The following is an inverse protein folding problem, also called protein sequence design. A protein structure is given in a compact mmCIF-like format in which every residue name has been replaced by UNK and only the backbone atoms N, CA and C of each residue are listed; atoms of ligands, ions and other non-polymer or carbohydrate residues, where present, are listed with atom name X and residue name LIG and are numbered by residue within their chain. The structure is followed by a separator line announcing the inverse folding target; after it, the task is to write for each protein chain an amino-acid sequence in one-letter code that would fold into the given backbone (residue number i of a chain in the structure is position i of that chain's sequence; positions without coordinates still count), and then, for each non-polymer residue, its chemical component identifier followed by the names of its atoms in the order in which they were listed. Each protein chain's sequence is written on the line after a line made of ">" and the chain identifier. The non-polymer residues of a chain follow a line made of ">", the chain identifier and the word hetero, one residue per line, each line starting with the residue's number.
data_IF_284928533346
#
_entry.id   IF_284928533346
#
_cell.length_a   1.000
_cell.length_b   1.000
_cell.length_c   1.000
_cell.angle_alpha   90.00
_cell.angle_beta   90.00
_cell.angle_gamma   90.00
#
_symmetry.space_group_name_H-M   'P 1'
#
loop_
_entity.id
_entity.type
_entity.pdbx_description
1 polymer ?
#
# COMPACT_ATOMS: atom_id res chain seq x y z
N UNK A 1 25.57 -13.85 -9.30
CA UNK A 1 23.79 -13.47 -8.91
C UNK A 1 23.18 -12.66 -10.15
N UNK A 2 23.66 -11.78 -10.75
CA UNK A 2 22.76 -11.46 -11.79
C UNK A 2 22.45 -11.97 -13.36
N UNK A 3 23.05 -12.99 -13.61
CA UNK A 3 21.96 -13.71 -14.52
C UNK A 3 21.50 -15.03 -14.53
N UNK A 4 21.24 -15.45 -12.99
CA UNK A 4 20.19 -16.37 -12.88
C UNK A 4 18.91 -15.81 -13.04
N UNK A 5 18.60 -14.82 -12.80
CA UNK A 5 17.29 -14.39 -12.70
C UNK A 5 16.17 -14.27 -13.95
N UNK A 6 16.95 -13.83 -14.99
CA UNK A 6 16.09 -13.91 -16.16
C UNK A 6 16.16 -14.85 -16.75
N UNK A 7 16.77 -16.19 -16.18
CA UNK A 7 16.70 -17.80 -16.87
C UNK A 7 14.71 -18.21 -16.29
N UNK A 8 14.36 -17.33 -15.39
CA UNK A 8 13.78 -17.97 -14.41
C UNK A 8 12.11 -17.56 -15.03
N UNK A 9 12.49 -16.21 -15.49
CA UNK A 9 11.50 -15.55 -16.23
C UNK A 9 11.19 -16.04 -17.87
N UNK A 10 11.81 -16.63 -18.51
CA UNK A 10 11.96 -16.84 -20.10
C UNK A 10 11.17 -18.47 -19.87
N UNK A 11 11.29 -19.30 -19.33
CA UNK A 11 11.04 -20.64 -19.38
C UNK A 11 9.70 -21.26 -19.09
N UNK A 12 8.81 -20.36 -18.46
CA UNK A 12 7.63 -20.49 -17.98
C UNK A 12 6.09 -20.80 -19.22
N UNK A 13 6.79 -20.08 -20.75
CA UNK A 13 6.03 -20.46 -22.14
C UNK A 13 5.48 -21.24 -22.48
N UNK A 14 7.21 -22.52 -22.61
CA UNK A 14 6.80 -23.71 -23.28
C UNK A 14 6.55 -24.63 -22.77
N UNK A 15 5.11 -24.83 -22.65
CA UNK A 15 4.54 -26.46 -22.58
C UNK A 15 2.90 -26.17 -22.62
N UNK A 16 2.67 -26.69 -24.39
CA UNK A 16 1.37 -26.71 -24.74
C UNK A 16 1.02 -25.55 -25.45
N UNK A 17 1.67 -25.00 -26.65
CA UNK A 17 1.32 -24.33 -27.67
C UNK A 17 -0.23 -25.20 -28.28
N UNK A 18 -1.49 -24.55 -27.42
CA UNK A 18 -2.62 -24.87 -28.62
C UNK A 18 -2.11 -24.20 -29.68
N UNK A 19 -2.50 -24.46 -30.77
CA UNK A 19 -2.53 -23.83 -31.97
C UNK A 19 -3.69 -22.90 -32.37
N UNK A 20 -3.70 -22.31 -31.38
CA UNK A 20 -5.40 -21.51 -31.89
C UNK A 20 -5.36 -20.49 -33.33
N UNK A 21 -6.39 -20.21 -34.00
CA UNK A 21 -5.95 -20.16 -35.18
C UNK A 21 -7.88 -19.38 -35.04
N UNK A 22 -7.68 -18.15 -36.00
CA UNK A 22 -8.83 -17.64 -36.39
C UNK A 22 -8.91 -17.11 -37.80
N UNK A 23 -10.04 -16.35 -38.31
CA UNK A 23 -9.82 -15.52 -39.30
C UNK A 23 -10.00 -14.07 -39.25
N UNK A 24 -9.10 -13.42 -40.32
CA UNK A 24 -9.61 -11.88 -39.88
C UNK A 24 -10.97 -11.55 -40.52
N UNK A 25 -12.19 -10.85 -39.45
CA UNK A 25 -12.97 -10.57 -40.09
C UNK A 25 -13.27 -9.46 -41.04
N UNK A 26 -12.43 -8.39 -41.04
CA UNK A 26 -11.94 -7.30 -42.30
C UNK A 26 -10.56 -7.61 -42.96
N UNK A 27 -10.47 -6.23 -44.05
CA UNK A 27 -9.57 -6.28 -44.18
C UNK A 27 -8.70 -5.24 -42.91
N UNK A 28 -7.25 -5.13 -42.73
CA UNK A 28 -6.48 -4.48 -42.22
C UNK A 28 -5.34 -4.88 -41.89
N UNK A 29 -4.10 -4.37 -41.31
CA UNK A 29 -3.26 -4.63 -40.65
C UNK A 29 -2.54 -4.69 -39.47
N UNK A 30 -1.35 -5.89 -39.73
CA UNK A 30 -0.87 -6.34 -38.50
C UNK A 30 0.16 -4.84 -37.99
N UNK A 31 0.24 -4.24 -36.63
CA UNK A 31 1.09 -3.25 -36.25
C UNK A 31 2.47 -4.11 -35.79
N UNK A 32 3.42 -3.14 -35.48
CA UNK A 32 4.65 -3.85 -34.74
C UNK A 32 4.67 -4.03 -33.50
N UNK A 33 3.70 -2.76 -32.88
CA UNK A 33 3.37 -2.53 -31.39
C UNK A 33 1.64 -2.48 -30.98
N UNK A 34 1.15 -2.95 -30.13
CA UNK A 34 0.15 -3.09 -29.74
C UNK A 34 -0.79 -1.15 -29.14
N UNK A 35 -0.62 -0.50 -30.21
CA UNK A 35 -0.51 1.05 -30.36
C UNK A 35 -1.61 1.55 -31.31
N UNK A 36 -2.39 2.62 -31.12
CA UNK A 36 -2.74 3.11 -32.45
C UNK A 36 -1.58 4.00 -33.30
N UNK A 37 -1.49 4.13 -34.12
CA UNK A 37 -0.54 5.14 -35.03
C UNK A 37 1.02 4.31 -35.14
N UNK A 38 0.94 3.17 -34.87
CA UNK A 38 2.18 2.01 -35.12
C UNK A 38 2.45 1.68 -36.26
N UNK A 39 4.29 1.62 -37.00
CA UNK A 39 3.99 0.82 -37.59
C UNK A 39 3.40 -0.09 -37.82
N UNK A 40 3.38 -0.99 -39.68
CA UNK A 40 2.50 -1.77 -39.95
C UNK A 40 3.38 -3.37 -40.23
N UNK A 41 3.10 -4.26 -40.14
CA UNK A 41 4.27 -4.89 -40.67
C UNK A 41 4.09 -5.71 -41.91
N UNK A 42 2.74 -5.88 -41.91
CA UNK A 42 1.72 -6.62 -43.13
C UNK A 42 0.40 -6.08 -42.97
N UNK A 43 -0.35 -6.18 -44.49
CA UNK A 43 -1.81 -6.46 -44.50
C UNK A 43 -2.40 -7.79 -44.64
N UNK A 44 -3.42 -7.39 -44.59
CA UNK A 44 -4.34 -9.19 -44.53
C UNK A 44 -5.84 -9.03 -45.08
N UNK A 45 -6.28 -9.34 -45.46
CA UNK A 45 -7.60 -9.41 -46.26
C UNK A 45 -8.63 -10.27 -45.40
N UNK A 46 -9.42 -9.67 -45.78
CA UNK A 46 -10.85 -10.16 -45.02
C UNK A 46 -10.87 -12.36 -45.07
N UNK A 47 -11.33 -12.91 -44.39
CA UNK A 47 -11.49 -14.44 -44.38
C UNK A 47 -10.27 -14.69 -44.45
N UNK A 48 -9.11 -14.58 -44.28
CA UNK A 48 -7.62 -15.16 -44.38
C UNK A 48 -7.84 -15.58 -42.86
N UNK A 49 -7.19 -17.14 -42.77
CA UNK A 49 -6.82 -17.83 -41.49
C UNK A 49 -5.58 -16.77 -41.06
N UNK A 50 -5.66 -16.69 -39.59
CA UNK A 50 -4.18 -16.01 -38.62
C UNK A 50 -4.34 -17.15 -37.33
N UNK A 51 -3.13 -17.45 -37.22
CA UNK A 51 -2.44 -18.40 -35.92
C UNK A 51 -2.25 -16.68 -34.29
N UNK A 52 -3.16 -17.52 -33.46
CA UNK A 52 -2.99 -16.29 -32.23
C UNK A 52 -1.89 -16.92 -31.65
N UNK A 53 -0.95 -15.86 -31.24
CA UNK A 53 0.35 -16.01 -30.02
C UNK A 53 0.09 -15.57 -28.56
N UNK A 54 -0.74 -14.73 -28.38
CA UNK A 54 -1.23 -14.27 -27.19
C UNK A 54 -2.62 -13.22 -26.86
N UNK A 55 -2.78 -13.25 -25.96
CA UNK A 55 -3.45 -11.99 -25.56
C UNK A 55 -2.99 -10.99 -24.68
N UNK A 56 -2.37 -9.92 -25.34
CA UNK A 56 -1.57 -8.62 -24.49
C UNK A 56 -2.65 -7.60 -23.75
N UNK A 57 -3.81 -7.26 -23.67
CA UNK A 57 -4.42 -6.68 -22.68
C UNK A 57 -4.96 -5.42 -23.88
N UNK A 58 -6.15 -4.93 -23.10
CA UNK A 58 -6.86 -3.86 -23.62
C UNK A 58 -7.12 -3.86 -24.94
N UNK A 59 -7.74 -5.17 -25.08
CA UNK A 59 -8.45 -5.74 -26.91
C UNK A 59 -6.84 -5.69 -27.62
N UNK A 60 -5.48 -6.38 -27.66
CA UNK A 60 -4.51 -6.23 -28.51
C UNK A 60 -4.61 -8.24 -28.40
N UNK A 61 -4.13 -8.40 -29.20
CA UNK A 61 -3.86 -9.98 -30.02
C UNK A 61 -2.35 -9.80 -30.90
N UNK A 62 -1.38 -10.44 -30.09
CA UNK A 62 -0.43 -11.08 -30.80
C UNK A 62 -0.44 -12.22 -31.54
N UNK A 63 -0.21 -11.67 -33.04
CA UNK A 63 -0.63 -12.49 -34.31
C UNK A 63 0.55 -13.17 -34.86
N UNK A 64 0.47 -14.43 -35.39
CA UNK A 64 1.47 -14.89 -36.59
C UNK A 64 0.37 -15.21 -37.80
N UNK A 65 0.94 -14.55 -39.06
CA UNK A 65 0.03 -14.39 -40.00
C UNK A 65 0.93 -14.65 -41.50
N UNK A 66 1.63 -15.33 -41.91
CA UNK A 66 2.37 -16.08 -43.02
C UNK A 66 3.81 -15.67 -42.57
N UNK A 67 4.31 -16.24 -41.29
CA UNK A 67 5.64 -15.60 -40.77
C UNK A 67 5.65 -14.24 -39.84
N UNK A 68 4.22 -13.21 -40.83
CA UNK A 68 4.51 -11.86 -40.16
C UNK A 68 3.82 -12.03 -38.65
N UNK A 69 4.59 -11.47 -37.85
CA UNK A 69 4.34 -11.51 -36.63
C UNK A 69 4.30 -10.15 -36.03
N UNK A 70 2.83 -10.08 -35.31
CA UNK A 70 2.85 -8.47 -34.60
C UNK A 70 1.30 -8.53 -34.26
N UNK A 71 0.48 -7.51 -34.20
CA UNK A 71 -0.28 -6.96 -32.85
C UNK A 71 -1.78 -6.99 -33.88
N UNK A 72 -2.48 -7.01 -33.48
CA UNK A 72 -4.09 -6.48 -34.22
C UNK A 72 -5.46 -6.30 -33.26
N UNK A 73 -6.47 -5.43 -33.33
CA UNK A 73 -7.30 -5.83 -32.20
C UNK A 73 -8.47 -6.76 -32.48
N UNK A 74 -9.15 -6.67 -31.49
CA UNK A 74 -10.20 -7.88 -31.31
C UNK A 74 -10.97 -7.57 -32.41
N UNK A 75 -11.29 -6.42 -32.89
CA UNK A 75 -12.49 -6.23 -33.85
C UNK A 75 -12.39 -6.24 -35.04
N UNK A 76 -10.87 -6.71 -35.76
CA UNK A 76 -10.45 -7.10 -36.78
C UNK A 76 -10.50 -8.66 -36.90
N UNK A 77 -10.48 -9.55 -35.78
CA UNK A 77 -10.80 -11.10 -35.78
C UNK A 77 -12.08 -11.43 -35.17
N UNK A 78 -12.58 -12.92 -35.83
CA UNK A 78 -13.59 -13.67 -35.09
C UNK A 78 -13.14 -14.47 -34.13
N UNK A 79 -14.05 -14.07 -32.53
CA UNK A 79 -13.68 -14.56 -31.68
C UNK A 79 -14.08 -15.99 -31.72
N UNK A 80 -13.05 -16.86 -30.68
CA UNK A 80 -13.79 -18.33 -30.52
C UNK A 80 -13.04 -18.53 -29.08
N UNK A 81 -13.40 -19.90 -28.54
CA UNK A 81 -13.40 -20.40 -27.28
C UNK A 81 -12.24 -20.39 -26.78
N UNK A 82 -11.36 -20.94 -27.49
CA UNK A 82 -9.75 -20.86 -27.50
C UNK A 82 -9.65 -19.75 -27.11
N UNK A 83 -9.74 -18.72 -27.89
CA UNK A 83 -8.88 -16.93 -27.85
C UNK A 83 -9.55 -16.62 -26.26
N UNK A 84 -10.75 -16.79 -25.93
CA UNK A 84 -11.13 -16.09 -24.60
C UNK A 84 -10.95 -17.20 -23.75
N UNK A 85 -10.16 -18.33 -23.66
CA UNK A 85 -9.55 -18.73 -23.06
C UNK A 85 -7.88 -18.24 -22.36
N UNK A 86 -7.55 -18.57 -23.64
CA UNK A 86 -6.12 -17.42 -23.30
C UNK A 86 -5.93 -15.93 -22.66
N UNK A 87 -7.22 -15.48 -22.83
CA UNK A 87 -7.66 -13.74 -22.84
C UNK A 87 -7.70 -14.14 -20.89
N UNK A 88 -8.38 -15.07 -20.63
CA UNK A 88 -8.68 -15.59 -19.15
C UNK A 88 -7.63 -16.13 -18.31
N UNK A 89 -6.87 -17.14 -19.00
CA UNK A 89 -5.32 -17.56 -18.72
C UNK A 89 -4.32 -15.82 -18.22
N UNK A 90 -4.22 -15.24 -19.21
CA UNK A 90 -3.11 -14.53 -19.48
C UNK A 90 -4.24 -12.94 -18.60
N UNK A 91 -5.33 -12.48 -18.13
CA UNK A 91 -6.07 -11.89 -17.06
C UNK A 91 -5.49 -12.30 -15.93
N UNK A 92 -5.72 -13.57 -15.60
CA UNK A 92 -5.84 -14.13 -14.03
C UNK A 92 -3.82 -14.39 -13.80
N UNK A 93 -3.21 -14.33 -14.63
CA UNK A 93 -1.89 -14.19 -14.33
C UNK A 93 -1.64 -13.44 -13.78
N UNK A 94 -2.04 -11.84 -15.00
CA UNK A 94 -1.46 -10.49 -14.60
C UNK A 94 -2.56 -9.91 -13.24
N UNK A 95 -3.12 -10.81 -12.95
CA UNK A 95 -4.08 -9.96 -11.37
C UNK A 95 -3.47 -10.79 -10.38
N UNK A 96 -2.80 -12.18 -10.48
CA UNK A 96 -1.70 -12.73 -9.54
C UNK A 96 -0.46 -11.93 -9.69
N UNK A 97 0.21 -11.59 -10.66
CA UNK A 97 1.25 -10.81 -10.71
C UNK A 97 1.23 -9.40 -10.03
N UNK A 98 -0.12 -8.87 -10.19
CA UNK A 98 -0.19 -7.34 -9.49
C UNK A 98 -0.08 -7.40 -7.80
N UNK A 99 -1.23 -8.66 -7.47
CA UNK A 99 -1.16 -9.02 -5.76
C UNK A 99 0.18 -9.04 -5.53
N UNK A 100 1.20 -9.69 -6.02
CA UNK A 100 1.95 -10.14 -5.68
C UNK A 100 3.17 -8.99 -5.41
N UNK A 101 2.89 -8.04 -6.29
CA UNK A 101 3.95 -6.55 -6.50
C UNK A 101 3.27 -5.68 -5.61
N UNK A 102 2.11 -5.94 -5.00
CA UNK A 102 1.36 -5.02 -3.76
C UNK A 102 2.00 -5.78 -2.33
N UNK A 103 1.99 -6.79 -2.64
CA UNK A 103 2.67 -7.96 -0.73
C UNK A 103 4.45 -7.12 -1.05
N UNK A 104 5.01 -6.89 -2.61
CA UNK A 104 6.63 -6.60 -1.82
C UNK A 104 6.80 -4.92 -2.00
N UNK A 105 6.06 -4.30 -2.36
CA UNK A 105 5.29 -2.74 -2.21
C UNK A 105 5.55 -2.77 -0.75
N UNK A 106 4.58 -3.51 -0.28
CA UNK A 106 4.62 -3.03 1.23
C UNK A 106 5.64 -3.35 2.28
N UNK A 107 5.81 -4.50 1.75
CA UNK A 107 7.55 -4.94 2.62
C UNK A 107 9.06 -3.65 2.20
N UNK A 108 8.91 -3.08 1.07
CA UNK A 108 9.80 -2.23 0.91
C UNK A 108 9.63 -1.00 1.93
N UNK A 109 8.20 -0.66 1.90
CA UNK A 109 7.90 0.21 2.94
C UNK A 109 7.64 0.16 4.28
N UNK A 110 8.01 -1.29 5.04
CA UNK A 110 8.22 -1.66 6.14
C UNK A 110 9.86 -1.65 6.49
N UNK A 111 10.24 -1.75 5.15
CA UNK A 111 11.91 -1.86 5.34
C UNK A 111 12.09 -0.36 5.19
N UNK A 112 12.00 0.46 4.70
CA UNK A 112 12.69 1.90 4.51
C UNK A 112 11.84 2.64 6.41
N UNK A 113 10.96 2.19 6.46
CA UNK A 113 10.05 2.55 8.06
C UNK A 113 11.77 1.78 9.03
N UNK A 114 11.66 0.78 8.78
CA UNK A 114 12.94 0.28 9.63
C UNK A 114 14.38 1.21 9.80
N UNK A 115 14.67 1.37 8.18
CA UNK A 115 16.05 1.82 8.14
C UNK A 115 16.46 3.59 8.52
N UNK A 116 14.78 4.40 8.72
CA UNK A 116 14.75 5.25 8.82
C UNK A 116 14.94 5.45 10.96
N UNK A 117 14.25 4.14 11.27
CA UNK A 117 14.35 4.25 12.58
C UNK A 117 15.95 3.63 13.15
N UNK A 118 16.73 2.90 12.33
CA UNK A 118 17.72 3.02 12.81
C UNK A 118 18.77 3.86 12.37
N UNK A 119 18.40 4.91 11.70
CA UNK A 119 19.04 6.78 11.44
C UNK A 119 18.86 6.99 12.61
N UNK A 120 17.88 7.01 13.22
CA UNK A 120 17.15 7.61 14.11
C UNK A 120 17.95 7.01 15.84
N UNK A 121 18.24 6.09 15.94
CA UNK A 121 18.84 5.24 17.09
C UNK A 121 20.62 6.05 16.98
N UNK A 122 21.46 5.93 15.92
CA UNK A 122 22.29 6.94 16.10
C UNK A 122 22.49 8.68 16.71
N UNK A 123 20.92 9.29 15.82
CA UNK A 123 21.25 10.40 16.55
C UNK A 123 20.35 10.55 17.68
N UNK A 124 19.92 9.45 18.50
CA UNK A 124 19.62 9.29 20.06
C UNK A 124 21.23 9.35 20.90
N UNK A 125 21.94 8.67 20.45
CA UNK A 125 23.60 8.78 21.22
C UNK A 125 24.10 10.13 21.17
N UNK A 126 23.69 10.94 20.25
CA UNK A 126 23.84 12.52 20.47
C UNK A 126 23.09 12.95 21.72
N UNK A 127 22.05 12.44 21.76
CA UNK A 127 21.74 13.17 22.41
C UNK A 127 21.25 13.23 24.12
N UNK A 128 22.46 12.32 24.50
CA UNK A 128 22.42 12.14 25.97
C UNK A 128 22.54 13.16 26.68
N UNK A 129 23.60 13.84 26.29
CA UNK A 129 23.96 15.43 27.25
C UNK A 129 22.59 16.20 27.08
N UNK A 130 22.13 16.70 26.28
CA UNK A 130 21.13 17.54 26.35
C UNK A 130 20.07 16.81 27.42
N UNK A 131 19.46 15.74 27.16
CA UNK A 131 18.57 14.77 27.97
C UNK A 131 19.13 14.41 29.68
N UNK A 132 20.39 14.62 29.85
CA UNK A 132 20.65 14.71 31.43
C UNK A 132 20.62 16.47 31.79
N UNK A 133 21.00 17.19 31.13
CA UNK A 133 21.06 18.46 31.11
C UNK A 133 19.26 19.30 31.75
N UNK A 134 18.48 18.29 30.58
CA UNK A 134 17.38 19.10 30.99
C UNK A 134 16.36 17.97 32.41
N UNK A 135 17.01 17.06 32.75
CA UNK A 135 16.24 16.32 33.90
C UNK A 135 17.52 17.17 35.24
N UNK A 136 18.79 17.30 35.15
CA UNK A 136 19.44 18.13 35.95
C UNK A 136 18.84 19.78 36.12
N UNK A 137 17.98 20.33 35.58
CA UNK A 137 17.98 21.87 34.93
C UNK A 137 18.89 22.71 34.40
N UNK A 138 19.86 21.67 34.21
CA UNK A 138 20.97 22.98 33.58
C UNK A 138 21.25 23.59 32.07
N UNK A 139 19.80 23.03 31.66
CA UNK A 139 19.24 23.91 30.06
C UNK A 139 18.99 25.48 29.90
N UNK A 140 19.99 26.30 30.09
CA UNK A 140 19.49 27.68 30.52
C UNK A 140 19.63 28.65 28.86
N UNK A 141 18.81 29.64 28.90
CA UNK A 141 18.65 30.44 27.78
C UNK A 141 18.20 31.38 28.34
N UNK A 142 18.70 32.79 27.48
CA UNK A 142 17.86 34.18 28.10
C UNK A 142 16.61 34.68 26.77
N UNK A 143 16.01 34.88 27.42
CA UNK A 143 14.77 35.73 26.96
C UNK A 143 14.43 37.10 26.69
N UNK A 144 14.00 37.60 25.28
CA UNK A 144 14.31 39.16 24.97
C UNK A 144 13.20 39.99 26.21
N UNK A 145 13.37 41.27 26.32
CA UNK A 145 12.92 41.90 26.92
C UNK A 145 11.44 42.03 25.71
N UNK A 146 10.21 41.67 26.64
CA UNK A 146 8.87 42.08 25.83
C UNK A 146 8.19 40.84 26.21
N UNK A 147 9.06 39.17 26.37
CA UNK A 147 8.56 38.21 26.32
C UNK A 147 7.07 37.94 27.37
N UNK A 148 6.66 36.89 26.92
CA UNK A 148 5.20 36.85 27.46
C UNK A 148 5.08 34.92 28.07
N UNK A 149 4.67 34.97 29.42
CA UNK A 149 5.66 33.69 29.67
C UNK A 149 3.33 33.44 29.92
N UNK A 150 2.92 31.90 29.67
CA UNK A 150 1.84 31.91 29.92
C UNK A 150 1.44 30.26 30.41
N UNK A 151 0.45 30.31 30.74
CA UNK A 151 -0.29 29.34 31.98
C UNK A 151 -0.39 27.86 29.90
N UNK A 152 -0.71 27.75 29.31
CA UNK A 152 -0.62 26.91 28.21
C UNK A 152 0.12 27.26 26.70
N UNK A 153 0.54 26.45 26.18
CA UNK A 153 1.64 26.96 25.20
C UNK A 153 0.76 27.58 23.79
N UNK A 154 -0.49 28.39 23.93
CA UNK A 154 -1.07 29.02 23.38
C UNK A 154 -0.79 30.74 23.28
N UNK A 155 -1.19 31.15 22.32
CA UNK A 155 -1.33 32.80 21.87
C UNK A 155 -1.92 33.84 22.65
N UNK A 156 -2.64 33.16 23.38
CA UNK A 156 -4.08 33.80 23.93
C UNK A 156 -4.35 32.99 25.44
N UNK A 157 -4.11 31.90 25.91
CA UNK A 157 -3.64 31.64 27.07
C UNK A 157 -3.55 32.77 28.00
N UNK A 158 -3.90 32.74 29.44
CA UNK A 158 -3.45 34.03 30.30
C UNK A 158 -2.12 33.77 30.62
N UNK A 159 -1.42 35.22 31.25
CA UNK A 159 -0.12 35.40 31.52
C UNK A 159 0.05 34.62 32.87
N UNK A 160 1.13 33.68 33.47
CA UNK A 160 1.83 33.09 34.07
C UNK A 160 2.50 34.46 35.23
N UNK A 161 2.94 35.95 34.25
CA UNK A 161 3.69 36.51 35.12
C UNK A 161 3.11 37.82 33.82
N UNK A 162 3.47 38.96 34.54
CA UNK A 162 3.39 40.26 33.71
C UNK A 162 4.70 40.57 32.23
N UNK A 163 4.20 41.15 31.79
CA UNK A 163 5.40 41.37 30.30
C UNK A 163 6.87 41.28 30.71
N UNK A 164 8.23 41.12 30.45
CA UNK A 164 9.62 41.48 31.10
C UNK A 164 9.74 42.69 30.45
N UNK A 165 10.40 43.17 31.59
CA UNK A 165 10.67 44.71 31.03
C UNK A 165 12.05 44.78 30.92
N UNK A 166 13.04 43.97 30.86
CA UNK A 166 14.08 43.50 30.37
C UNK A 166 14.91 41.95 30.41
N UNK A 167 15.68 41.59 29.67
CA UNK A 167 16.20 40.26 29.06
C UNK A 167 16.53 39.37 30.96
N UNK A 168 16.60 38.51 30.57
CA UNK A 168 15.95 37.44 31.70
C UNK A 168 16.78 35.90 31.49
N UNK A 169 17.50 35.65 32.06
CA UNK A 169 18.15 34.08 32.11
C UNK A 169 16.66 32.96 32.65
N UNK A 170 16.60 32.18 31.97
CA UNK A 170 15.44 31.23 32.37
C UNK A 170 15.97 29.72 31.99
N UNK A 171 15.71 28.74 32.62
CA UNK A 171 15.76 27.49 33.12
C UNK A 171 14.60 26.66 31.81
N UNK A 172 15.14 26.30 30.40
CA UNK A 172 14.46 25.77 29.52
C UNK A 172 14.29 24.01 29.93
N UNK A 173 13.05 23.21 30.43
CA UNK A 173 12.21 22.32 30.69
C UNK A 173 11.75 21.41 29.87
N UNK A 174 11.00 22.30 28.43
CA UNK A 174 10.59 21.04 27.67
C UNK A 174 10.87 22.05 26.16
N UNK A 175 10.02 21.47 24.93
CA UNK A 175 10.10 21.95 23.86
C UNK A 175 8.82 21.47 23.22
N UNK A 176 7.94 22.25 22.74
CA UNK A 176 6.85 21.76 21.76
C UNK A 176 5.83 22.44 21.20
N UNK A 177 5.70 22.15 19.38
CA UNK A 177 4.76 23.09 18.55
C UNK A 177 5.14 24.59 18.86
N UNK A 178 6.46 24.94 18.56
CA UNK A 178 7.08 26.22 18.77
C UNK A 178 7.12 27.11 20.38
N UNK A 179 6.69 26.03 21.14
CA UNK A 179 6.79 26.72 22.41
C UNK A 179 7.91 25.88 23.37
N UNK A 180 8.40 26.46 24.18
CA UNK A 180 9.18 26.05 25.06
C UNK A 180 8.39 26.37 26.84
N UNK A 181 8.67 24.93 27.72
CA UNK A 181 8.40 25.22 28.61
C UNK A 181 9.78 25.63 29.36
N UNK A 182 9.63 26.61 30.23
CA UNK A 182 10.68 27.62 30.85
C UNK A 182 10.51 27.94 31.97
N UNK A 183 11.33 27.90 32.91
CA UNK A 183 11.21 28.42 34.33
C UNK A 183 11.70 29.88 34.80
N UNK A 184 10.94 30.41 35.21
CA UNK A 184 11.74 32.25 35.64
C UNK A 184 11.37 32.04 37.17
N UNK A 185 12.41 32.93 37.99
CA UNK A 185 11.76 32.97 39.53
C UNK A 185 10.73 31.64 40.20
N UNK A 186 11.63 30.21 39.92
CA UNK A 186 10.66 29.55 40.46
C UNK A 186 9.17 29.14 39.98
N UNK A 187 8.79 30.03 38.75
CA UNK A 187 7.58 30.13 38.45
C UNK A 187 8.02 29.14 36.58
N UNK A 188 7.12 28.67 36.45
CA UNK A 188 7.10 27.42 35.32
C UNK A 188 6.15 27.55 34.50
N UNK A 189 6.28 28.13 32.77
CA UNK A 189 5.08 28.84 31.97
C UNK A 189 5.50 28.22 30.91
N UNK A 190 4.79 28.37 30.10
CA UNK A 190 5.16 28.65 28.41
C UNK A 190 5.37 29.44 27.96
N UNK A 191 6.67 29.64 26.72
CA UNK A 191 7.16 30.86 26.08
C UNK A 191 7.11 30.32 24.93
N UNK A 192 6.63 31.35 23.85
CA UNK A 192 7.21 31.21 22.34
C UNK A 192 8.24 31.14 22.30
N UNK A 193 9.10 30.55 21.39
CA UNK A 193 10.21 30.16 20.82
C UNK A 193 10.48 31.55 20.17
N UNK A 194 10.09 32.16 19.51
CA UNK A 194 10.58 33.66 18.87
C UNK A 194 10.95 34.68 20.52
N UNK A 195 10.99 34.58 21.19
CA UNK A 195 11.06 35.09 22.44
C UNK A 195 12.98 34.99 23.23
N UNK A 196 12.95 33.12 22.98
CA UNK A 196 14.32 32.73 23.37
C UNK A 196 15.54 32.88 22.29
N UNK A 197 16.48 33.80 23.07
CA UNK A 197 17.62 33.74 22.68
C UNK A 197 18.15 32.55 21.96
N UNK A 198 18.61 31.89 21.08
CA UNK A 198 19.36 31.06 20.33
C UNK A 198 20.64 30.51 20.82
N UNK A 199 21.13 29.98 21.29
CA UNK A 199 22.54 29.48 21.92
C UNK A 199 22.83 27.91 21.40
N UNK A 200 23.25 27.05 21.81
CA UNK A 200 24.01 25.55 21.27
C UNK A 200 22.89 24.65 22.43
N UNK A 201 22.70 24.84 23.79
CA UNK A 201 21.62 24.09 24.43
C UNK A 201 20.26 23.97 23.57
N UNK A 202 19.43 25.69 23.65
CA UNK A 202 18.42 25.92 23.03
C UNK A 202 17.87 25.05 21.61
N UNK A 203 19.50 25.08 20.80
CA UNK A 203 19.16 24.03 19.26
C UNK A 203 19.32 22.48 19.68
N UNK A 204 20.22 21.98 20.52
CA UNK A 204 20.48 20.45 21.21
C UNK A 204 18.95 20.35 21.62
N UNK A 205 18.02 21.02 22.63
CA UNK A 205 16.56 20.45 22.84
C UNK A 205 15.94 20.63 22.12
N UNK A 206 15.60 21.76 21.15
CA UNK A 206 15.10 21.52 20.29
C UNK A 206 15.16 20.42 19.28
N UNK A 207 16.86 20.07 18.79
CA UNK A 207 16.55 18.81 17.84
C UNK A 207 16.29 17.86 18.27
N UNK A 208 16.36 17.34 19.59
CA UNK A 208 16.32 16.39 20.46
C UNK A 208 14.72 16.36 20.56
N UNK A 209 14.23 16.90 20.97
CA UNK A 209 12.53 16.76 20.62
C UNK A 209 11.83 16.70 19.30
N UNK A 210 12.68 17.30 18.42
CA UNK A 210 11.99 16.94 17.33
C UNK A 210 12.19 15.44 17.02
N UNK A 211 13.43 14.86 17.20
CA UNK A 211 13.70 13.46 17.07
C UNK A 211 12.91 12.62 17.75
N UNK A 212 12.68 12.61 19.13
CA UNK A 212 11.99 11.90 20.01
C UNK A 212 10.22 12.30 19.20
N UNK A 213 9.82 12.86 19.34
CA UNK A 213 8.31 12.94 18.14
C UNK A 213 8.36 12.19 17.09
N UNK A 214 9.22 11.99 16.43
CA UNK A 214 9.24 11.86 15.02
C UNK A 214 9.41 10.00 15.24
N UNK A 215 10.57 9.79 16.30
CA UNK A 215 10.58 8.08 16.88
C UNK A 215 9.38 7.55 17.54
N UNK A 216 8.34 8.16 17.85
CA UNK A 216 7.23 7.95 18.90
C UNK A 216 6.22 7.70 17.43
N UNK A 217 5.73 8.10 16.32
CA UNK A 217 5.59 7.97 14.91
C UNK A 217 5.96 7.07 14.55
N UNK A 218 7.36 6.72 14.41
CA UNK A 218 7.41 5.67 13.87
C UNK A 218 7.40 4.09 14.35
N UNK A 219 7.29 3.89 15.82
CA UNK A 219 6.95 3.17 16.75
C UNK A 219 6.01 2.54 16.88
N UNK A 220 4.27 3.55 16.85
CA UNK A 220 2.80 3.62 16.68
C UNK A 220 3.18 2.95 15.25
N UNK A 221 3.96 3.45 13.86
CA UNK A 221 3.28 2.41 12.79
C UNK A 221 3.80 1.28 12.72
N UNK A 222 5.08 0.76 13.22
CA UNK A 222 5.36 -0.27 14.09
C UNK A 222 4.75 -0.87 14.68
N UNK A 223 4.29 -0.78 15.71
CA UNK A 223 3.33 -1.76 16.05
C UNK A 223 2.07 -2.08 15.78
N UNK A 224 1.39 -1.01 14.79
CA UNK A 224 0.36 -0.88 14.19
C UNK A 224 0.37 -2.43 13.15
N UNK A 225 1.77 -2.14 12.88
CA UNK A 225 2.18 -3.01 11.47
C UNK A 225 2.47 -4.67 12.32
N UNK A 226 2.67 -5.15 13.30
CA UNK A 226 2.76 -6.21 14.22
C UNK A 226 1.61 -6.56 14.97
N UNK A 227 0.94 -5.78 14.95
CA UNK A 227 -0.83 -6.19 15.42
C UNK A 227 -1.65 -6.93 14.69
N UNK A 228 -1.17 -6.26 13.36
CA UNK A 228 -1.97 -6.80 12.02
C UNK A 228 -1.36 -7.57 11.41
N UNK A 229 0.39 -8.29 11.34
CA UNK A 229 0.33 -9.67 11.28
C UNK A 229 0.44 -10.74 11.97
N UNK A 230 -0.18 -10.27 13.63
CA UNK A 230 -0.58 -10.93 14.52
C UNK A 230 -1.54 -11.63 14.41
N UNK A 231 -2.74 -10.47 13.70
CA UNK A 231 -4.18 -10.94 13.54
C UNK A 231 -3.98 -11.71 12.34
N UNK A 232 -3.61 -11.21 11.29
CA UNK A 232 -3.08 -12.38 10.24
C UNK A 232 -2.40 -13.96 10.26
N UNK A 233 -1.71 -14.17 11.52
CA UNK A 233 -1.14 -15.26 11.22
C UNK A 233 -2.43 -16.11 12.72
N UNK A 234 -2.71 -15.37 13.56
CA UNK A 234 -4.44 -15.62 14.36
C UNK A 234 -5.15 -16.52 13.23
N UNK A 235 -5.76 -15.45 12.55
CA UNK A 235 -6.42 -16.00 11.21
C UNK A 235 -6.45 -17.24 10.78
N UNK A 236 -4.92 -17.77 9.79
CA UNK A 236 -4.99 -18.39 9.29
C UNK A 236 -4.14 -20.11 10.14
N UNK A 237 -4.11 -19.75 11.42
CA UNK A 237 -4.27 -20.73 12.13
C UNK A 237 -5.39 -21.38 12.43
N UNK A 238 -6.02 -20.53 12.78
CA UNK A 238 -7.87 -20.41 13.27
C UNK A 238 -8.71 -21.09 11.75
N UNK A 239 -8.23 -20.37 10.52
CA UNK A 239 -8.88 -20.88 9.40
C UNK A 239 -8.56 -22.97 9.27
N UNK A 240 -7.01 -22.76 8.91
CA UNK A 240 -6.21 -23.84 8.81
C UNK A 240 -6.33 -25.59 9.95
N UNK A 241 -7.54 -24.61 11.83
CA UNK A 241 -7.48 -25.67 12.41
C UNK A 241 -9.09 -25.72 11.95
N UNK A 242 -10.03 -25.19 11.53
CA UNK A 242 -11.48 -25.06 10.96
C UNK A 242 -11.33 -26.06 10.14
N UNK A 243 -11.04 -25.55 9.23
CA UNK A 243 -11.20 -26.26 7.87
C UNK A 243 -10.40 -27.60 6.88
N UNK A 244 -9.26 -27.28 7.38
CA UNK A 244 -8.23 -28.75 7.58
C UNK A 244 -7.23 -28.27 6.41
N UNK A 245 -6.19 -28.45 6.00
CA UNK A 245 -5.05 -28.36 4.76
C UNK A 245 -5.69 -28.17 3.91
N UNK A 246 -6.34 -28.85 2.82
CA UNK A 246 -6.66 -28.92 2.03
C UNK A 246 -7.58 -28.01 1.31
N UNK A 247 -8.20 -27.12 2.51
CA UNK A 247 -9.26 -26.12 2.16
C UNK A 247 -8.81 -24.54 2.30
N UNK A 248 -7.76 -24.75 3.55
CA UNK A 248 -6.63 -23.69 4.07
C UNK A 248 -5.81 -23.60 2.97
N UNK A 249 -5.61 -24.35 1.91
CA UNK A 249 -4.64 -24.08 1.01
C UNK A 249 -5.23 -23.28 -0.78
N UNK A 250 -6.85 -24.22 -0.41
CA UNK A 250 -7.52 -23.66 -1.63
C UNK A 250 -8.10 -21.70 -1.35
N UNK A 251 -8.21 -21.70 -0.62
CA UNK A 251 -8.68 -20.30 0.31
C UNK A 251 -7.20 -19.40 0.21
N UNK A 252 -5.75 -19.97 0.84
CA UNK A 252 -5.02 -19.03 0.37
C UNK A 252 -4.61 -18.61 -0.77
N UNK A 253 -4.92 -19.74 -1.72
CA UNK A 253 -4.70 -19.55 -3.22
C UNK A 253 -5.77 -18.52 -4.15
N UNK A 254 -6.79 -18.41 -3.36
CA UNK A 254 -7.62 -17.52 -3.81
C UNK A 254 -8.69 -18.06 -4.65
N UNK A 255 -9.01 -19.03 -4.03
CA UNK A 255 -9.90 -19.98 -4.61
C UNK A 255 -11.35 -19.38 -4.41
N UNK A 256 -12.50 -19.61 -5.46
CA UNK A 256 -13.78 -19.43 -4.74
C UNK A 256 -14.60 -20.71 -5.40
N UNK A 257 -15.78 -21.10 -4.87
CA UNK A 257 -16.79 -22.22 -5.04
C UNK A 257 -17.93 -22.13 -4.78
N UNK A 258 -18.90 -22.82 -5.29
CA UNK A 258 -20.40 -23.34 -4.41
C UNK A 258 -20.84 -23.52 -3.26
N UNK A 259 -21.08 -23.40 -2.19
CA UNK A 259 -21.04 -23.60 -1.12
C UNK A 259 -19.81 -23.49 0.31
N UNK A 260 -19.18 -22.62 -0.46
CA UNK A 260 -18.58 -21.75 0.93
C UNK A 260 -19.14 -20.44 1.30
N UNK A 261 -19.25 -20.65 2.75
CA UNK A 261 -19.29 -19.78 3.74
C UNK A 261 -18.75 -18.18 3.33
N UNK A 262 -19.40 -17.32 3.55
CA UNK A 262 -18.94 -15.80 4.40
C UNK A 262 -17.82 -15.78 4.76
N UNK A 263 -17.18 -16.68 5.68
CA UNK A 263 -15.62 -16.49 6.15
C UNK A 263 -14.58 -16.98 5.27
N UNK A 264 -14.96 -18.07 4.66
CA UNK A 264 -14.52 -18.47 3.90
C UNK A 264 -13.76 -17.77 2.65
N UNK A 265 -14.89 -17.05 2.28
CA UNK A 265 -14.77 -15.86 1.25
C UNK A 265 -14.49 -14.56 1.28
N UNK A 266 -14.34 -13.95 2.26
CA UNK A 266 -13.52 -13.10 2.93
C UNK A 266 -11.68 -13.41 3.14
N UNK A 267 -11.59 -14.44 4.00
CA UNK A 267 -9.93 -14.68 3.98
C UNK A 267 -9.54 -15.35 2.52
N UNK A 268 -10.22 -16.04 1.50
CA UNK A 268 -9.95 -15.78 -0.39
C UNK A 268 -9.72 -14.90 -1.01
N UNK A 269 -10.36 -13.93 -0.81
CA UNK A 269 -10.90 -12.89 -1.67
C UNK A 269 -10.41 -11.57 -0.71
N UNK A 270 -10.42 -11.74 0.28
CA UNK A 270 -10.89 -10.70 1.07
C UNK A 270 -12.35 -9.57 1.19
N UNK A 271 -12.34 -8.47 1.89
CA UNK A 271 -13.90 -7.90 1.72
C UNK A 271 -14.69 -7.44 0.26
N UNK A 272 -15.74 -7.56 -0.23
CA UNK A 272 -15.76 -7.00 -1.21
C UNK A 272 -15.95 -5.45 -1.43
N UNK A 273 -16.15 -5.21 -2.70
CA UNK A 273 -16.13 -3.91 -2.85
C UNK A 273 -17.78 -3.30 -2.49
N UNK A 274 -18.82 -4.14 -2.50
CA UNK A 274 -20.22 -3.62 -2.18
C UNK A 274 -20.81 -4.88 -1.99
N UNK A 275 -21.76 -4.69 -0.84
CA UNK A 275 -22.76 -5.60 -0.60
C UNK A 275 -24.18 -5.57 -0.72
N UNK A 276 -24.92 -5.88 -1.60
CA UNK A 276 -26.26 -5.55 -1.53
C UNK A 276 -27.21 -6.88 -0.96
N UNK A 277 -27.96 -6.92 0.23
CA UNK A 277 -28.57 -7.05 0.83
C UNK A 277 -30.30 -7.43 0.91
N UNK A 278 -30.85 -8.68 0.72
CA UNK A 278 -32.46 -8.32 0.91
C UNK A 278 -32.72 -9.58 2.10
N UNK A 279 -33.60 -9.43 2.83
CA UNK A 279 -34.42 -10.05 3.95
C UNK A 279 -35.73 -10.40 3.32
N UNK A 280 -35.84 -11.69 3.30
CA UNK A 280 -37.68 -12.06 3.23
C UNK A 280 -38.04 -12.76 3.82
N UNK A 281 -39.12 -13.85 3.86
CA UNK A 281 -39.96 -14.95 4.14
C UNK A 281 -38.80 -16.46 3.69
N UNK A 282 -38.06 -16.14 2.51
CA UNK A 282 -37.08 -17.21 2.26
C UNK A 282 -36.19 -16.87 2.73
N UNK A 283 -35.34 -15.74 3.72
CA UNK A 283 -34.13 -16.05 4.22
C UNK A 283 -33.51 -14.88 3.88
N UNK A 284 -32.25 -14.90 4.26
CA UNK A 284 -31.00 -13.62 3.45
C UNK A 284 -30.48 -13.78 2.06
N UNK A 285 -31.11 -13.26 1.00
CA UNK A 285 -30.16 -13.18 0.07
C UNK A 285 -28.77 -11.58 -0.09
N UNK A 286 -27.81 -12.14 -0.59
CA UNK A 286 -27.15 -11.25 -0.82
C UNK A 286 -25.94 -11.42 -1.84
N UNK A 287 -25.50 -10.03 -2.41
CA UNK A 287 -24.66 -10.36 -3.81
C UNK A 287 -23.79 -9.38 -3.16
N UNK A 288 -22.23 -9.81 -3.00
CA UNK A 288 -20.96 -9.36 -3.00
C UNK A 288 -20.44 -9.01 -4.31
N UNK A 289 -19.98 -7.66 -4.46
CA UNK A 289 -18.96 -7.33 -5.96
C UNK A 289 -18.09 -7.23 -5.80
N UNK A 290 -17.25 -7.99 -6.21
CA UNK A 290 -15.55 -7.67 -6.41
C UNK A 290 -15.30 -7.11 -7.89
N UNK A 291 -13.70 -6.58 -8.24
CA UNK A 291 -13.78 -6.35 -8.91
C UNK A 291 -13.83 -7.62 -10.85
N UNK A 292 -14.49 -7.45 -11.28
CA UNK A 292 -14.89 -8.17 -11.95
C UNK A 292 -15.27 -9.77 -11.77
N UNK A 293 -15.80 -9.90 -10.49
CA UNK A 293 -16.34 -10.99 -10.02
C UNK A 293 -17.51 -10.63 -9.20
N UNK A 294 -18.93 -11.48 -8.94
CA UNK A 294 -20.08 -11.42 -8.38
C UNK A 294 -20.46 -12.80 -7.71
N UNK A 295 -20.59 -12.70 -6.51
CA UNK A 295 -20.96 -13.82 -5.28
C UNK A 295 -22.30 -13.97 -5.25
N UNK A 296 -23.06 -14.46 -5.37
CA UNK A 296 -24.67 -14.60 -4.79
C UNK A 296 -24.44 -15.87 -3.47
N UNK A 297 -25.03 -15.24 -2.31
CA UNK A 297 -25.28 -16.16 -1.14
C UNK A 297 -27.01 -16.47 -0.98
N UNK A 298 -26.96 -17.61 -0.53
CA UNK A 298 -27.94 -17.74 0.42
C UNK A 298 -27.33 -17.99 1.21
N UNK A 299 -28.13 -17.47 2.61
CA UNK A 299 -28.16 -17.38 3.99
C UNK A 299 -27.05 -17.67 4.74
N UNK A 300 -25.97 -17.16 4.17
CA UNK A 300 -24.63 -16.94 4.12
C UNK A 300 -23.50 -17.92 3.05
N UNK A 301 -24.07 -18.39 2.09
CA UNK A 301 -23.85 -19.70 1.73
C UNK A 301 -23.78 -19.36 0.06
N UNK A 302 -22.34 -19.43 -1.04
CA UNK A 302 -22.57 -18.87 -1.90
C UNK A 302 -23.32 -20.11 -2.69
N UNK A 303 -23.97 -19.63 -3.60
CA UNK A 303 -25.13 -20.74 -4.23
C UNK A 303 -24.92 -20.71 -5.63
N UNK A 304 -24.16 -19.13 -6.34
CA UNK A 304 -23.71 -19.11 -7.66
C UNK A 304 -23.11 -17.80 -7.82
N UNK A 305 -21.92 -17.50 -8.96
CA UNK A 305 -21.32 -16.41 -9.32
C UNK A 305 -21.55 -16.05 -10.63
N UNK A 306 -20.79 -14.88 -11.03
CA UNK A 306 -20.72 -14.41 -12.39
C UNK A 306 -19.15 -13.75 -12.47
N UNK A 307 -19.08 -13.92 -13.61
CA UNK A 307 -17.45 -13.63 -13.97
C UNK A 307 -17.33 -13.04 -15.19
#
# INVERSE_FOLDING_TARGET
>A
MRRLIYLIVFISNYLLSQNVTTKFFTKGYINLEPKIMTESVCSFKKGKTVGIISYFGLDWWKVNFNDCIGYVKSNVLILNDDMENLKTQKLRNDEFLLKESMQIKDSISLIKIKQDSIALINKKKDSIRIKKAIKDSTVIAFVKKGAKFRVNPDLMSELLIPELKESKEVILKDYKNRYFKACIDSKCGFINSIWVIENKDVKELVRVRKIESIARKYQESLKRIELKEQERIKQEKRILKKYGKKIYDKLKAGYYWIGMNKEMTIFSLGEPNDINKSVGSWGVHEQWVYEGLYLYFENGIVTSYQN
#
